data_IF_456752998978
#
_entry.id   IF_456752998978
#
_cell.length_a   1.000
_cell.length_b   1.000
_cell.length_c   1.000
_cell.angle_alpha   90.00
_cell.angle_beta   90.00
_cell.angle_gamma   90.00
#
_symmetry.space_group_name_H-M   'P 1'
#
loop_
_entity.id
_entity.type
_entity.pdbx_description
1 polymer ?
#
# COMPACT_ATOMS: atom_id res chain seq x y z
N UNK A 1 -3.92 1.39 3.73
CA UNK A 1 -5.61 1.31 4.46
C UNK A 1 -6.68 1.47 3.41
N UNK A 2 -6.46 1.30 1.75
CA UNK A 2 -7.82 0.93 1.42
C UNK A 2 -7.95 -0.85 1.38
N UNK A 3 -6.95 -1.90 1.87
CA UNK A 3 -6.71 -2.90 1.64
C UNK A 3 -7.54 -3.39 2.19
N UNK A 4 -7.28 -3.21 3.31
CA UNK A 4 -7.84 -3.67 5.01
C UNK A 4 -9.44 -3.99 4.47
N UNK A 5 -9.90 -2.45 4.41
CA UNK A 5 -11.57 -2.34 4.23
C UNK A 5 -12.19 -3.44 3.07
N UNK A 6 -11.24 -3.71 2.38
CA UNK A 6 -11.44 -4.56 1.06
C UNK A 6 -12.12 -6.41 1.52
N UNK A 7 -11.44 -6.30 2.79
CA UNK A 7 -12.05 -7.54 3.17
C UNK A 7 -13.11 -7.74 4.54
N UNK A 8 -13.79 -6.99 4.88
CA UNK A 8 -14.66 -6.56 5.71
C UNK A 8 -16.05 -7.60 5.29
N UNK A 9 -15.93 -8.93 6.13
CA UNK A 9 -17.59 -9.04 6.07
C UNK A 9 -18.27 -7.57 6.59
N UNK A 10 -19.69 -7.81 5.81
CA UNK A 10 -20.58 -6.80 6.36
C UNK A 10 -21.01 -7.42 7.65
N UNK A 11 -20.09 -6.58 9.04
CA UNK A 11 -20.63 -6.96 10.05
C UNK A 11 -22.00 -6.06 10.91
N UNK A 12 -22.67 -6.86 10.90
CA UNK A 12 -23.84 -6.06 11.62
C UNK A 12 -23.41 -4.87 12.93
N UNK A 13 -23.86 -3.69 13.09
CA UNK A 13 -23.27 -2.63 13.61
C UNK A 13 -21.68 -2.31 13.62
N UNK A 14 -20.68 -2.49 12.61
CA UNK A 14 -20.23 -1.80 12.66
C UNK A 14 -20.01 -0.72 11.19
N UNK A 15 -20.57 0.83 11.96
CA UNK A 15 -20.42 1.94 11.10
C UNK A 15 -19.19 2.49 9.97
N UNK A 16 -18.97 2.07 9.45
CA UNK A 16 -17.39 2.64 8.37
C UNK A 16 -17.95 4.32 8.14
N UNK A 17 -18.89 4.71 8.47
CA UNK A 17 -19.03 6.03 7.92
C UNK A 17 -18.84 7.00 8.88
N UNK A 18 -18.37 6.75 10.27
CA UNK A 18 -17.94 6.94 11.96
C UNK A 18 -16.65 7.78 11.96
N UNK A 19 -15.49 6.93 11.04
CA UNK A 19 -14.05 7.22 11.33
C UNK A 19 -13.29 8.22 10.49
N UNK A 20 -13.84 8.18 9.01
CA UNK A 20 -13.76 9.48 8.19
C UNK A 20 -13.73 10.71 7.99
N UNK A 21 -14.90 11.37 9.71
CA UNK A 21 -15.06 12.66 9.61
C UNK A 21 -14.73 13.11 10.83
N UNK A 22 -13.30 12.82 11.40
CA UNK A 22 -12.34 13.58 12.28
C UNK A 22 -11.35 13.57 12.21
N UNK A 23 -10.76 13.96 11.12
CA UNK A 23 -9.31 15.00 11.13
C UNK A 23 -9.36 16.37 10.61
N UNK A 24 -10.32 16.96 11.66
CA UNK A 24 -9.67 18.20 11.13
C UNK A 24 -8.54 18.91 11.79
N UNK A 25 -7.83 19.47 11.70
CA UNK A 25 -6.48 19.53 12.12
C UNK A 25 -6.98 21.05 12.50
N UNK A 26 -6.84 20.72 14.22
CA UNK A 26 -6.52 21.43 15.16
C UNK A 26 -5.00 22.38 14.86
N UNK A 27 -5.66 23.08 13.97
CA UNK A 27 -3.77 23.94 13.62
C UNK A 27 -3.69 24.72 15.31
N UNK A 28 -2.49 24.57 15.64
CA UNK A 28 -1.66 25.31 16.99
C UNK A 28 -1.67 26.60 16.41
N UNK A 29 -1.41 27.89 16.87
CA UNK A 29 -0.92 29.34 16.52
C UNK A 29 0.68 28.75 16.43
N UNK A 30 0.66 28.79 15.43
CA UNK A 30 2.59 29.51 15.32
C UNK A 30 2.86 30.79 15.79
N UNK A 31 3.60 30.79 17.20
CA UNK A 31 4.19 32.07 17.13
C UNK A 31 5.02 32.39 16.15
N UNK A 32 5.53 33.18 15.07
CA UNK A 32 6.03 33.58 14.38
C UNK A 32 6.91 34.41 15.30
N UNK A 33 8.47 33.95 15.63
CA UNK A 33 9.31 34.79 16.31
C UNK A 33 10.45 34.99 14.94
N UNK A 34 9.93 36.66 14.41
CA UNK A 34 10.72 37.14 13.01
C UNK A 34 11.95 36.80 13.23
N UNK A 35 12.60 35.66 12.79
CA UNK A 35 14.11 35.74 11.99
C UNK A 35 14.14 35.94 10.47
N UNK A 36 14.00 37.11 9.76
CA UNK A 36 14.27 37.72 8.76
C UNK A 36 15.38 36.74 8.17
N UNK A 37 15.34 35.54 7.47
CA UNK A 37 16.60 34.51 7.31
C UNK A 37 16.14 35.20 6.04
N UNK A 38 17.17 35.98 4.94
CA UNK A 38 17.71 36.44 3.68
C UNK A 38 17.74 35.05 3.29
N UNK A 39 17.15 34.63 2.58
CA UNK A 39 16.93 33.50 1.78
C UNK A 39 17.45 33.87 0.51
N UNK A 40 19.27 33.72 0.42
CA UNK A 40 19.89 33.72 -0.75
C UNK A 40 19.02 32.88 -1.99
N UNK A 41 18.74 33.61 -2.63
CA UNK A 41 18.54 33.33 -4.08
C UNK A 41 18.76 32.54 -5.17
N UNK A 42 18.51 31.08 -4.35
CA UNK A 42 18.71 30.16 -5.06
C UNK A 42 18.44 30.23 -6.41
N UNK A 43 19.27 29.90 -7.33
CA UNK A 43 19.02 30.47 -8.74
C UNK A 43 17.89 29.22 -8.89
N UNK A 44 17.01 29.79 -9.50
CA UNK A 44 15.76 29.03 -10.23
C UNK A 44 16.48 28.54 -11.30
N UNK A 45 16.35 26.73 -11.16
CA UNK A 45 16.74 26.18 -11.99
C UNK A 45 15.96 25.76 -13.12
N UNK A 46 16.05 26.34 -14.56
CA UNK A 46 14.95 27.00 -15.86
C UNK A 46 15.00 24.92 -16.41
N UNK A 47 14.64 24.93 -17.17
CA UNK A 47 14.35 23.73 -18.06
C UNK A 47 13.34 23.88 -18.93
N UNK A 48 14.22 23.16 -20.47
CA UNK A 48 13.67 23.43 -21.60
C UNK A 48 12.26 22.36 -22.05
N UNK A 49 11.35 22.14 -22.86
CA UNK A 49 10.57 21.77 -23.69
C UNK A 49 11.25 20.23 -23.65
N UNK A 50 12.80 20.09 -24.40
CA UNK A 50 13.19 19.13 -24.66
C UNK A 50 13.33 18.35 -23.17
N UNK A 51 13.75 18.61 -22.38
CA UNK A 51 14.12 18.20 -20.61
C UNK A 51 12.92 17.84 -20.56
N UNK A 52 11.61 18.63 -21.15
CA UNK A 52 10.67 18.14 -20.57
C UNK A 52 9.50 16.52 -21.22
N UNK A 53 10.06 16.69 -22.02
CA UNK A 53 10.25 15.24 -23.42
C UNK A 53 10.90 14.41 -22.93
N UNK A 54 12.26 14.26 -22.84
CA UNK A 54 13.21 13.70 -22.49
C UNK A 54 12.85 12.90 -21.45
N UNK A 55 12.37 13.51 -20.05
CA UNK A 55 12.20 12.85 -18.90
C UNK A 55 10.68 12.07 -18.99
N UNK A 56 10.37 12.04 -19.91
CA UNK A 56 9.48 11.24 -20.38
C UNK A 56 8.82 10.08 -19.73
N UNK A 57 8.26 8.91 -19.04
CA UNK A 57 8.41 7.17 -19.02
C UNK A 57 8.52 6.84 -20.78
N UNK A 58 9.31 6.47 -21.03
CA UNK A 58 9.34 5.25 -22.28
C UNK A 58 8.29 4.20 -23.04
N UNK A 59 7.47 4.40 -22.02
CA UNK A 59 6.07 3.45 -22.48
C UNK A 59 5.14 4.80 -23.04
N UNK A 60 5.25 5.97 -22.74
CA UNK A 60 4.55 7.09 -23.21
C UNK A 60 5.23 7.55 -24.40
N UNK A 61 6.74 7.68 -24.45
CA UNK A 61 7.24 7.94 -25.40
C UNK A 61 7.25 6.75 -27.13
N UNK A 62 6.71 5.82 -26.88
CA UNK A 62 6.61 5.16 -27.68
C UNK A 62 5.20 5.07 -28.36
N UNK A 63 4.58 5.88 -28.12
CA UNK A 63 3.07 6.65 -28.62
C UNK A 63 3.29 7.31 -29.92
N UNK A 64 2.41 7.18 -31.05
CA UNK A 64 2.40 8.12 -31.56
C UNK A 64 2.25 8.97 -31.80
N UNK A 65 1.65 9.43 -31.04
CA UNK A 65 1.31 11.08 -31.08
C UNK A 65 2.41 11.55 -30.21
N UNK A 66 3.36 10.89 -29.33
CA UNK A 66 4.70 11.35 -29.03
C UNK A 66 5.60 11.89 -30.01
N UNK A 67 5.39 11.02 -30.83
CA UNK A 67 6.54 11.59 -32.11
C UNK A 67 5.53 12.99 -32.94
N UNK A 68 4.74 13.28 -32.71
CA UNK A 68 4.11 14.53 -33.04
C UNK A 68 4.63 15.75 -32.57
N UNK A 69 4.67 15.67 -31.01
CA UNK A 69 5.59 16.58 -30.39
C UNK A 69 6.52 16.82 -30.84
N UNK A 70 7.57 15.47 -30.63
CA UNK A 70 8.59 15.72 -31.30
C UNK A 70 8.96 16.74 -32.50
N UNK A 71 8.07 16.66 -33.15
CA UNK A 71 8.09 17.26 -34.59
C UNK A 71 7.63 18.66 -34.30
N UNK A 72 6.49 19.18 -33.68
CA UNK A 72 6.25 20.57 -32.74
C UNK A 72 7.51 20.62 -32.74
N UNK A 73 8.32 20.21 -31.24
CA UNK A 73 9.16 20.99 -30.91
C UNK A 73 10.19 21.23 -31.79
N UNK A 74 10.69 20.23 -32.53
CA UNK A 74 11.87 20.15 -34.00
C UNK A 74 11.57 21.73 -34.44
N UNK A 75 10.10 21.76 -35.45
CA UNK A 75 9.78 22.82 -35.99
C UNK A 75 9.64 24.30 -35.88
N UNK A 76 9.14 24.31 -34.31
CA UNK A 76 8.96 25.60 -34.14
C UNK A 76 9.82 26.38 -33.27
N UNK A 77 10.62 26.99 -33.65
CA UNK A 77 11.93 28.03 -33.08
C UNK A 77 11.69 28.47 -31.31
N UNK A 78 10.06 28.90 -31.19
CA UNK A 78 9.59 30.00 -30.49
C UNK A 78 9.60 28.38 -29.61
N UNK A 79 9.31 27.28 -29.24
CA UNK A 79 9.17 26.11 -28.25
C UNK A 79 10.33 25.81 -28.18
N UNK A 80 11.71 25.70 -29.09
CA UNK A 80 13.07 25.65 -28.37
C UNK A 80 13.50 26.47 -27.57
N UNK A 81 12.79 27.86 -27.55
CA UNK A 81 13.52 29.01 -26.93
C UNK A 81 12.68 28.97 -25.49
N UNK A 82 11.64 28.69 -25.37
CA UNK A 82 10.60 28.44 -24.27
C UNK A 82 11.59 27.49 -23.33
N UNK A 83 11.58 28.89 -21.94
CA UNK A 83 12.27 28.15 -20.87
C UNK A 83 11.30 28.19 -19.21
N UNK A 84 10.94 26.98 -18.95
CA UNK A 84 10.46 26.57 -17.81
C UNK A 84 10.84 26.97 -16.66
N UNK A 85 10.24 27.64 -15.79
CA UNK A 85 10.61 27.46 -14.19
C UNK A 85 9.83 26.42 -13.84
N UNK A 86 10.79 25.90 -12.70
CA UNK A 86 10.47 24.50 -11.61
C UNK A 86 9.09 24.42 -11.84
N UNK A 87 8.27 25.54 -11.34
CA UNK A 87 6.51 25.30 -10.85
C UNK A 87 5.75 25.02 -12.25
N UNK A 88 6.51 26.00 -13.37
CA UNK A 88 5.54 25.60 -15.16
C UNK A 88 5.36 24.48 -15.24
N UNK A 89 7.20 23.96 -15.35
CA UNK A 89 7.92 22.53 -15.16
C UNK A 89 6.76 21.17 -14.49
N UNK A 90 6.63 21.81 -13.62
CA UNK A 90 6.12 20.83 -12.40
C UNK A 90 4.30 20.45 -12.95
N UNK A 91 3.46 21.58 -13.13
CA UNK A 91 2.19 21.61 -13.81
C UNK A 91 2.38 20.96 -15.21
N UNK A 92 2.96 21.49 -16.02
CA UNK A 92 2.74 20.24 -17.20
C UNK A 92 3.34 19.41 -17.27
N UNK A 93 4.17 18.73 -16.25
CA UNK A 93 4.54 17.72 -16.17
C UNK A 93 3.76 16.59 -15.28
N UNK A 94 2.93 17.10 -14.28
CA UNK A 94 1.77 16.50 -13.74
C UNK A 94 0.74 16.15 -14.64
N UNK A 95 0.60 17.37 -15.66
CA UNK A 95 -0.44 17.44 -16.28
C UNK A 95 -1.97 18.25 -15.29
N UNK A 96 -1.78 18.87 -14.67
CA UNK A 96 -2.42 19.88 -13.85
C UNK A 96 -3.19 20.84 -13.99
N UNK A 97 -3.61 21.23 -15.74
CA UNK A 97 -3.85 22.33 -16.07
C UNK A 97 -5.14 21.67 -16.97
N UNK A 98 -6.12 22.58 -16.69
CA UNK A 98 -7.54 22.06 -16.67
C UNK A 98 -7.61 23.12 -18.04
N UNK A 99 -8.21 22.62 -19.48
CA UNK A 99 -8.18 23.15 -21.04
C UNK A 99 -8.69 24.36 -20.65
N UNK A 100 -9.59 24.69 -19.94
CA UNK A 100 -10.01 25.99 -19.83
C UNK A 100 -8.94 27.13 -19.16
N UNK A 101 -8.01 26.50 -18.56
CA UNK A 101 -7.22 27.57 -17.96
C UNK A 101 -5.93 27.51 -18.61
N UNK A 102 -5.87 26.98 -19.54
CA UNK A 102 -4.36 26.90 -20.72
C UNK A 102 -4.34 28.51 -21.32
N UNK A 103 -5.31 29.14 -21.54
CA UNK A 103 -5.10 30.54 -21.61
C UNK A 103 -4.47 31.39 -20.58
N UNK A 104 -5.07 31.33 -19.41
CA UNK A 104 -4.24 32.10 -18.42
C UNK A 104 -2.99 31.61 -18.52
N UNK A 105 -2.54 30.00 -18.12
CA UNK A 105 -1.41 29.36 -18.06
C UNK A 105 -0.30 29.96 -19.16
N UNK A 106 -0.94 30.26 -20.56
CA UNK A 106 0.05 30.81 -21.55
C UNK A 106 0.76 32.67 -21.20
N UNK A 107 -0.82 32.82 -20.36
CA UNK A 107 0.30 34.38 -19.95
C UNK A 107 0.53 34.15 -18.89
N UNK A 108 0.78 33.38 -17.90
CA UNK A 108 1.18 33.64 -16.40
C UNK A 108 2.48 33.54 -16.68
N UNK A 109 2.77 32.31 -17.60
CA UNK A 109 4.28 31.62 -17.84
C UNK A 109 4.97 32.18 -19.16
N UNK A 110 4.76 33.06 -19.52
CA UNK A 110 4.71 33.86 -21.12
C UNK A 110 5.65 32.49 -22.08
N UNK A 111 4.08 31.66 -22.35
CA UNK A 111 4.58 30.62 -23.07
C UNK A 111 4.13 31.09 -24.71
N UNK A 112 4.77 30.49 -25.70
CA UNK A 112 3.83 30.47 -26.73
C UNK A 112 2.09 30.07 -26.75
N UNK A 113 1.35 30.50 -27.36
CA UNK A 113 -0.02 29.50 -28.09
C UNK A 113 0.24 28.89 -29.11
N UNK A 114 0.61 27.77 -28.81
CA UNK A 114 1.21 26.29 -29.51
C UNK A 114 -0.01 25.11 -29.66
N UNK A 115 -0.26 24.16 -30.53
CA UNK A 115 -1.36 23.59 -30.24
C UNK A 115 -0.17 22.03 -29.49
N UNK A 116 1.00 22.09 -29.22
CA UNK A 116 2.38 21.50 -28.70
C UNK A 116 1.62 21.44 -26.99
N UNK A 117 0.96 22.53 -26.14
CA UNK A 117 0.87 22.26 -24.83
C UNK A 117 -0.69 21.40 -24.80
N UNK A 118 -1.80 21.88 -25.62
CA UNK A 118 -3.07 20.97 -25.21
C UNK A 118 -2.57 19.58 -25.61
N UNK A 119 -2.09 19.26 -27.08
CA UNK A 119 -1.79 18.27 -27.34
C UNK A 119 -0.81 17.36 -26.12
N UNK A 120 0.44 17.95 -25.51
CA UNK A 120 0.75 17.25 -24.51
C UNK A 120 0.25 16.82 -23.61
N UNK A 121 -0.74 18.12 -23.21
CA UNK A 121 -1.70 17.32 -21.80
C UNK A 121 -2.66 16.28 -21.95
N UNK A 122 -3.31 16.49 -23.23
CA UNK A 122 -3.94 15.13 -23.70
C UNK A 122 -3.47 13.76 -23.54
N UNK A 123 -2.46 13.66 -24.32
CA UNK A 123 -1.53 12.23 -23.94
C UNK A 123 -0.89 12.22 -22.70
N UNK A 124 -0.41 13.43 -22.51
CA UNK A 124 -0.18 12.89 -20.88
C UNK A 124 -1.34 12.48 -19.29
N UNK A 125 -2.05 13.02 -19.74
CA UNK A 125 -3.42 13.12 -19.44
C UNK A 125 -3.87 11.63 -19.18
N UNK A 126 -4.68 10.90 -20.81
CA UNK A 126 -4.82 9.57 -21.18
C UNK A 126 -3.23 8.29 -20.93
N UNK A 127 -1.98 8.82 -20.15
CA UNK A 127 -1.20 8.07 -20.00
C UNK A 127 -1.48 8.12 -18.28
N UNK A 128 -2.02 8.61 -17.83
CA UNK A 128 -2.25 8.76 -16.36
C UNK A 128 -3.27 7.93 -16.09
N UNK A 129 -4.48 8.22 -16.78
CA UNK A 129 -5.58 7.21 -16.74
C UNK A 129 -5.34 6.05 -16.75
N UNK A 130 -4.60 5.89 -17.69
CA UNK A 130 -4.16 4.03 -18.24
C UNK A 130 -3.54 3.68 -17.00
N UNK A 131 -2.49 4.41 -16.73
CA UNK A 131 -1.87 3.97 -15.07
C UNK A 131 -2.63 3.94 -14.07
N UNK A 132 -3.44 4.23 -13.94
CA UNK A 132 -4.74 4.44 -12.86
C UNK A 132 -5.80 3.04 -13.37
N UNK A 133 -5.81 3.21 -14.30
CA UNK A 133 -6.58 1.99 -14.64
C UNK A 133 -5.88 0.22 -14.22
N UNK A 134 -4.36 0.61 -15.35
CA UNK A 134 -3.52 -0.66 -15.14
C UNK A 134 -3.17 -0.91 -13.49
N UNK A 135 -3.18 0.00 -12.47
CA UNK A 135 -3.10 -0.15 -11.25
C UNK A 135 -4.30 -1.02 -10.48
N UNK A 136 -5.76 -0.40 -10.87
CA UNK A 136 -6.50 -0.36 -10.33
C UNK A 136 -7.52 -2.02 -10.81
N UNK A 137 -7.08 -2.89 -12.15
CA UNK A 137 -7.11 -3.98 -12.60
C UNK A 137 -5.99 -5.01 -11.59
N UNK A 138 -4.44 -4.61 -11.47
CA UNK A 138 -3.84 -5.94 -10.97
C UNK A 138 -4.57 -5.63 -9.49
N UNK A 139 -4.70 -4.35 -8.84
CA UNK A 139 -5.28 -4.53 -7.62
C UNK A 139 -6.63 -5.22 -7.20
N UNK A 140 -7.40 -5.12 -8.32
CA UNK A 140 -8.40 -6.09 -8.29
C UNK A 140 -7.96 -7.82 -8.55
N UNK A 141 -7.36 -8.20 -9.33
CA UNK A 141 -6.45 -9.22 -9.76
C UNK A 141 -5.99 -9.86 -8.15
N UNK A 142 -4.92 -8.74 -7.76
CA UNK A 142 -4.42 -9.54 -6.54
C UNK A 142 -5.32 -9.56 -5.30
N UNK A 143 -6.31 -8.72 -5.08
CA UNK A 143 -7.48 -9.58 -3.74
C UNK A 143 -8.50 -10.35 -4.54
N UNK A 144 -8.90 -10.57 -5.62
CA UNK A 144 -9.41 -11.84 -5.99
C UNK A 144 -8.65 -13.14 -5.64
N UNK A 145 -7.56 -13.03 -6.12
CA UNK A 145 -6.34 -13.86 -5.67
C UNK A 145 -6.15 -14.58 -4.30
N UNK A 146 -6.22 -13.26 -3.33
CA UNK A 146 -5.76 -13.53 -2.05
C UNK A 146 -7.32 -13.94 -1.53
N UNK A 147 -8.46 -13.70 -2.09
CA UNK A 147 -9.38 -14.30 -1.53
C UNK A 147 -9.82 -15.89 -1.73
N UNK A 148 -9.18 -16.50 -2.73
CA UNK A 148 -8.89 -17.74 -3.09
C UNK A 148 -8.39 -18.51 -2.27
N UNK A 149 -7.21 -17.90 -1.65
CA UNK A 149 -6.10 -18.74 -0.15
C UNK A 149 -6.95 -19.72 0.68
N UNK A 150 -6.31 -20.31 1.23
CA UNK A 150 -6.85 -21.28 1.97
C UNK A 150 -7.67 -20.55 3.22
N UNK A 151 -9.10 -20.57 3.82
CA UNK A 151 -9.47 -19.92 4.65
C UNK A 151 -8.82 -19.57 5.77
N UNK A 152 -8.01 -20.26 6.86
CA UNK A 152 -7.22 -19.97 7.38
C UNK A 152 -6.26 -18.79 7.48
N UNK A 153 -5.58 -18.99 6.44
CA UNK A 153 -4.82 -18.15 5.83
C UNK A 153 -5.39 -16.99 5.80
N UNK A 154 -6.67 -16.74 4.90
CA UNK A 154 -7.30 -15.45 4.90
C UNK A 154 -7.55 -14.84 5.81
N UNK A 155 -8.23 -15.66 7.01
CA UNK A 155 -8.72 -15.30 7.90
C UNK A 155 -7.86 -14.64 8.80
N UNK A 156 -6.40 -15.33 8.85
CA UNK A 156 -5.58 -14.92 9.88
C UNK A 156 -4.30 -13.35 9.21
N UNK A 157 -4.65 -13.35 7.77
CA UNK A 157 -3.83 -12.43 6.90
C UNK A 157 -5.10 -10.78 7.31
N UNK A 158 -5.87 -11.43 7.21
CA UNK A 158 -7.41 -9.84 7.73
C UNK A 158 -7.20 -10.13 9.10
N UNK A 159 -7.00 -10.65 10.15
CA UNK A 159 -7.03 -10.46 11.58
C UNK A 159 -5.67 -9.46 12.28
N UNK A 160 -4.43 -9.57 10.91
CA UNK A 160 -3.51 -9.03 11.23
C UNK A 160 -3.36 -7.71 10.67
N UNK A 161 -4.30 -7.63 10.14
CA UNK A 161 -4.32 -6.29 9.00
C UNK A 161 -5.49 -5.22 10.27
N UNK A 162 -6.35 -5.94 10.80
CA UNK A 162 -7.18 -5.15 12.01
C UNK A 162 -5.76 -4.80 13.43
N UNK A 163 -5.17 -5.98 13.66
CA UNK A 163 -4.28 -6.03 14.69
C UNK A 163 -3.31 -4.56 14.67
N UNK A 164 -2.60 -4.90 13.16
CA UNK A 164 -2.29 -3.46 13.07
C UNK A 164 -3.05 -1.73 12.97
N UNK A 165 -3.95 -1.93 12.41
CA UNK A 165 -5.11 -0.57 12.47
C UNK A 165 -5.09 -0.35 14.00
N UNK A 166 -5.35 -1.62 15.20
CA UNK A 166 -5.55 -0.78 16.46
C UNK A 166 -4.20 -0.68 16.90
N UNK A 167 -2.93 -1.41 16.55
CA UNK A 167 -1.87 -0.50 17.14
C UNK A 167 -1.63 0.86 15.92
N UNK A 168 -2.09 1.24 15.32
CA UNK A 168 -1.18 2.51 14.55
C UNK A 168 -2.50 3.03 14.59
N UNK A 169 -2.98 4.07 15.94
CA UNK A 169 -3.68 4.71 15.96
C UNK A 169 -3.39 5.87 15.05
N UNK A 170 -1.98 6.25 14.69
CA UNK A 170 -1.71 7.28 13.67
C UNK A 170 -2.04 7.18 12.67
N UNK A 171 -2.35 6.23 12.05
CA UNK A 171 -2.55 5.43 10.66
C UNK A 171 -1.21 5.81 9.64
N UNK A 172 0.32 5.96 9.87
CA UNK A 172 1.31 6.09 9.56
C UNK A 172 1.35 5.26 8.90
N UNK A 173 1.89 4.67 7.79
CA UNK A 173 2.97 3.50 7.11
C UNK A 173 2.80 2.30 7.93
N UNK A 174 1.43 2.04 7.92
CA UNK A 174 1.07 0.14 8.12
C UNK A 174 2.21 -0.78 7.31
N UNK A 175 2.40 -1.73 7.94
CA UNK A 175 3.65 -2.31 7.77
C UNK A 175 2.96 -4.08 6.52
N UNK A 176 1.96 -3.75 7.39
CA UNK A 176 1.19 -4.80 6.62
C UNK A 176 0.46 -4.63 5.16
N UNK A 177 0.74 -3.48 4.46
CA UNK A 177 0.79 -3.33 3.00
C UNK A 177 2.24 -3.16 2.47
N UNK A 178 3.24 -3.33 3.42
CA UNK A 178 5.04 -3.99 2.98
C UNK A 178 5.20 -4.75 2.74
N UNK A 179 4.56 -5.84 3.99
CA UNK A 179 5.36 -7.35 4.02
C UNK A 179 4.48 -8.18 3.97
N UNK A 180 2.79 -7.80 4.44
CA UNK A 180 2.51 -9.13 4.31
C UNK A 180 1.42 -9.16 3.12
N UNK A 181 0.81 -7.75 2.77
CA UNK A 181 -0.32 -7.89 1.38
C UNK A 181 1.00 -7.73 0.37
N UNK A 182 0.82 -8.38 -0.72
CA UNK A 182 1.32 -8.45 -1.79
C UNK A 182 1.25 -6.98 -3.03
N UNK A 183 2.05 -7.11 -3.57
CA UNK A 183 2.17 -5.71 -4.35
C UNK A 183 2.18 -6.10 -6.13
N UNK A 184 2.54 -7.65 -6.33
CA UNK A 184 2.62 -7.87 -7.37
C UNK A 184 2.14 -9.14 -7.97
N UNK A 185 1.53 -8.81 -8.87
CA UNK A 185 0.84 -10.18 -9.65
C UNK A 185 2.07 -11.64 -9.34
N UNK A 186 3.10 -11.60 -9.11
CA UNK A 186 4.32 -12.45 -9.08
C UNK A 186 4.09 -12.70 -7.12
N UNK A 187 4.02 -12.16 -6.67
CA UNK A 187 4.16 -12.14 -5.50
C UNK A 187 2.97 -12.89 -4.79
N UNK A 188 1.45 -12.58 -5.44
CA UNK A 188 0.29 -13.49 -5.38
C UNK A 188 0.26 -14.94 -5.73
N UNK A 189 0.96 -15.01 -6.81
CA UNK A 189 1.69 -16.43 -7.62
C UNK A 189 2.39 -16.93 -6.71
N UNK A 190 3.42 -16.54 -5.98
CA UNK A 190 4.28 -17.81 -5.07
C UNK A 190 3.31 -17.55 -3.52
N UNK A 191 2.32 -16.75 -3.31
CA UNK A 191 1.30 -17.11 -2.11
C UNK A 191 0.69 -17.85 -2.17
N UNK A 192 0.29 -18.45 -3.65
CA UNK A 192 -0.79 -19.56 -4.02
C UNK A 192 -0.27 -21.11 -3.75
N UNK A 193 1.38 -20.82 -3.88
CA UNK A 193 2.32 -21.53 -3.86
C UNK A 193 2.70 -22.57 -2.44
N UNK A 194 2.58 -21.05 -1.03
CA UNK A 194 2.71 -21.35 -0.30
C UNK A 194 2.98 -22.93 0.24
N UNK A 195 3.52 -23.38 0.92
CA UNK A 195 3.01 -24.42 2.36
C UNK A 195 2.97 -23.97 3.28
N UNK A 196 1.84 -24.69 4.04
CA UNK A 196 2.04 -24.39 5.73
C UNK A 196 2.83 -23.28 5.97
N UNK A 197 3.91 -24.33 6.31
CA UNK A 197 5.58 -24.07 7.08
C UNK A 197 5.75 -21.96 6.20
N UNK A 198 5.63 -22.31 5.11
CA UNK A 198 6.08 -20.83 4.53
C UNK A 198 5.06 -20.16 4.66
N UNK A 199 4.09 -20.08 5.25
CA UNK A 199 2.98 -18.87 5.73
C UNK A 199 3.38 -18.94 7.09
N UNK A 200 3.76 -19.96 7.85
CA UNK A 200 4.24 -19.78 9.03
C UNK A 200 5.16 -18.64 9.52
N UNK A 201 6.06 -19.22 8.54
CA UNK A 201 7.29 -17.86 8.57
C UNK A 201 7.48 -16.47 8.07
N UNK A 202 6.27 -16.63 7.15
CA UNK A 202 6.03 -15.02 6.63
C UNK A 202 5.25 -14.65 8.07
N UNK A 203 4.28 -15.29 8.76
CA UNK A 203 4.00 -14.15 9.68
C UNK A 203 4.64 -14.23 10.77
N UNK A 204 5.55 -15.30 10.99
CA UNK A 204 6.05 -14.78 12.25
C UNK A 204 7.04 -13.72 12.19
N UNK A 205 7.49 -13.43 10.74
CA UNK A 205 8.49 -12.40 9.94
C UNK A 205 7.56 -11.09 10.55
N UNK A 206 6.49 -11.00 10.07
CA UNK A 206 5.71 -9.53 9.96
C UNK A 206 5.40 -9.66 11.30
N UNK A 207 4.96 -10.73 12.68
CA UNK A 207 4.41 -10.21 13.93
C UNK A 207 6.14 -9.88 14.34
N UNK A 208 7.11 -9.88 14.39
CA UNK A 208 8.30 -9.10 15.02
C UNK A 208 8.10 -8.03 14.21
N UNK A 209 8.55 -7.62 12.94
CA UNK A 209 8.12 -6.30 12.29
C UNK A 209 7.20 -5.51 13.48
N UNK A 210 6.36 -6.28 13.24
CA UNK A 210 4.86 -5.18 14.43
C UNK A 210 5.33 -4.70 16.01
N UNK A 211 6.10 -5.83 16.42
CA UNK A 211 6.84 -5.84 17.48
C UNK A 211 7.77 -4.72 17.62
N UNK A 212 8.92 -4.62 16.72
CA UNK A 212 10.12 -3.52 16.37
C UNK A 212 9.22 -2.21 16.28
N UNK A 213 8.35 -1.99 15.40
CA UNK A 213 7.91 -0.78 15.13
C UNK A 213 6.95 -0.07 16.10
N UNK A 214 5.46 -1.36 16.73
CA UNK A 214 4.94 -0.53 18.22
C UNK A 214 5.35 -1.19 18.88
N UNK A 215 5.86 -0.50 20.15
CA UNK A 215 6.25 -0.24 21.67
C UNK A 215 5.20 -1.09 22.23
N UNK A 216 3.58 -0.87 22.04
CA UNK A 216 2.65 -0.90 22.69
C UNK A 216 2.61 -2.94 21.88
N UNK A 217 3.10 -3.24 21.33
CA UNK A 217 2.77 -4.84 20.47
C UNK A 217 3.62 -5.48 21.49
N UNK A 218 3.79 -6.23 22.57
CA UNK A 218 4.26 -7.16 23.24
C UNK A 218 4.80 -8.77 22.94
N UNK A 219 6.12 -9.30 23.00
CA UNK A 219 6.20 -9.99 22.11
C UNK A 219 4.92 -11.67 22.25
N UNK A 220 5.19 -11.44 23.39
CA UNK A 220 3.55 -12.46 24.05
C UNK A 220 2.93 -12.55 23.36
N UNK A 221 2.24 -11.81 23.00
CA UNK A 221 1.45 -11.53 21.94
C UNK A 221 1.02 -11.61 21.09
N UNK A 222 2.36 -12.27 20.09
CA UNK A 222 3.15 -12.01 18.80
C UNK A 222 3.21 -13.92 18.81
N UNK A 223 3.87 -14.36 19.73
CA UNK A 223 3.91 -15.76 20.22
C UNK A 223 2.13 -16.45 20.26
N UNK A 224 1.62 -16.23 21.17
CA UNK A 224 0.30 -16.29 21.28
C UNK A 224 -0.63 -16.11 20.14
N UNK A 225 -0.24 -14.94 18.74
CA UNK A 225 -1.03 -15.42 17.60
C UNK A 225 -0.40 -16.34 17.11
N UNK A 226 0.58 -16.59 17.16
CA UNK A 226 1.43 -18.06 16.20
C UNK A 226 0.63 -18.96 15.95
N UNK A 227 0.18 -19.22 17.90
CA UNK A 227 -0.38 -20.39 18.64
C UNK A 227 -1.49 -21.11 17.90
N UNK A 228 -2.24 -19.37 18.13
CA UNK A 228 -3.61 -19.51 17.45
C UNK A 228 -3.79 -19.83 16.13
N UNK A 229 -2.77 -19.22 15.38
CA UNK A 229 -2.85 -20.07 13.60
C UNK A 229 -2.64 -21.38 13.46
N UNK A 230 -1.79 -21.87 14.17
CA UNK A 230 -0.98 -23.14 14.24
C UNK A 230 -2.47 -24.40 14.53
N UNK A 231 -3.21 -24.04 16.00
CA UNK A 231 -4.41 -24.30 16.25
C UNK A 231 -5.74 -24.19 15.90
N UNK A 232 -5.90 -23.34 14.82
CA UNK A 232 -6.83 -22.69 13.81
C UNK A 232 -7.98 -22.21 14.95
N UNK A 233 -7.14 -21.24 15.91
CA UNK A 233 -8.33 -20.55 17.11
C UNK A 233 -7.88 -19.13 17.03
N UNK A 234 -8.50 -18.52 15.65
CA UNK A 234 -7.81 -17.33 15.88
C UNK A 234 -9.14 -16.16 17.44
N UNK A 235 -8.25 -15.40 17.72
CA UNK A 235 -8.80 -14.08 18.21
C UNK A 235 -10.04 -13.44 17.58
N UNK A 236 -10.76 -13.50 18.04
CA UNK A 236 -12.26 -12.51 17.65
C UNK A 236 -12.19 -10.66 17.86
N UNK A 237 -11.37 -10.59 19.05
CA UNK A 237 -10.76 -9.25 19.00
C UNK A 237 -9.92 -8.26 19.66
N UNK A 238 -9.77 -6.96 19.85
CA UNK A 238 -8.77 -6.15 19.89
C UNK A 238 -9.16 -5.35 21.58
N UNK A 239 -7.83 -5.76 22.29
CA UNK A 239 -6.47 -6.31 22.34
C UNK A 239 -7.13 -7.83 21.82
N UNK A 240 -6.07 -9.03 21.50
CA UNK A 240 -6.14 -10.45 21.05
C UNK A 240 -5.95 -11.16 22.73
N UNK A 241 -7.45 -11.77 23.01
CA UNK A 241 -7.66 -12.35 24.12
C UNK A 241 -7.06 -13.27 23.73
N UNK A 242 -7.03 -14.29 24.96
CA UNK A 242 -6.24 -16.04 24.96
C UNK A 242 -7.80 -16.63 24.76
N UNK A 243 -7.42 -17.43 23.61
CA UNK A 243 -9.10 -18.68 23.38
C UNK A 243 -9.06 -19.73 24.54
N UNK A 244 -10.44 -19.82 24.61
CA UNK A 244 -10.88 -20.99 25.71
C UNK A 244 -10.36 -21.89 25.72
N UNK A 245 -9.74 -22.34 27.32
CA UNK A 245 -8.73 -23.56 27.08
C UNK A 245 -9.54 -24.58 26.52
N UNK A 246 -10.98 -24.80 27.03
CA UNK A 246 -11.46 -25.95 26.05
C UNK A 246 -11.66 -25.61 24.80
N UNK A 247 -11.66 -24.77 23.98
CA UNK A 247 -11.40 -24.60 22.30
C UNK A 247 -9.76 -25.03 22.13
N UNK A 248 -9.13 -24.77 23.21
CA UNK A 248 -7.42 -25.29 22.73
C UNK A 248 -7.11 -26.88 22.71
N UNK A 249 -7.81 -26.86 24.28
CA UNK A 249 -7.46 -28.41 23.92
C UNK A 249 -8.31 -29.55 22.99
N UNK A 250 -9.45 -29.07 22.74
CA UNK A 250 -10.56 -29.49 21.81
C UNK A 250 -9.72 -29.50 20.16
N UNK A 251 -8.97 -28.29 19.45
CA UNK A 251 -8.09 -28.27 18.44
C UNK A 251 -7.14 -28.74 18.74
N UNK A 252 -6.24 -29.34 19.34
CA UNK A 252 -5.06 -29.81 19.96
C UNK A 252 -5.43 -31.38 19.67
N UNK A 253 -6.56 -32.06 20.76
CA UNK A 253 -6.70 -33.34 20.00
C UNK A 253 -6.96 -33.46 18.69
N UNK A 254 -7.80 -32.62 18.15
CA UNK A 254 -7.96 -33.12 16.80
C UNK A 254 -7.18 -32.86 15.44
N UNK A 255 -6.24 -32.13 15.71
CA UNK A 255 -5.01 -31.56 15.21
C UNK A 255 -3.87 -32.70 15.23
N UNK A 256 -4.07 -33.22 16.51
CA UNK A 256 -2.42 -34.22 16.94
C UNK A 256 -3.33 -35.78 16.78
N UNK A 257 -4.66 -35.90 16.83
CA UNK A 257 -4.60 -37.22 16.26
C UNK A 257 -4.29 -37.33 14.79
N UNK A 258 -4.74 -36.31 13.93
CA UNK A 258 -4.45 -36.15 12.68
C UNK A 258 -2.94 -36.06 11.98
N UNK A 259 -2.44 -35.92 13.18
CA UNK A 259 -0.74 -35.72 12.55
C UNK A 259 0.17 -36.94 13.53
N UNK A 260 -0.58 -37.01 14.45
CA UNK A 260 0.39 -37.78 14.70
C UNK A 260 1.20 -39.22 14.21
N UNK A 261 2.56 -38.95 14.73
CA UNK A 261 3.19 -40.36 13.77
C UNK A 261 3.28 -41.66 13.95
N UNK A 262 2.85 -42.17 14.96
CA UNK A 262 2.27 -43.41 14.65
C UNK A 262 1.38 -43.70 13.78
N UNK A 263 0.66 -42.60 13.22
CA UNK A 263 -0.56 -42.56 11.76
C UNK A 263 0.04 -42.45 10.33
N UNK A 264 1.39 -42.33 10.61
CA UNK A 264 2.39 -41.87 9.21
C UNK A 264 2.69 -40.14 9.17
N UNK A 265 1.65 -39.51 10.64
CA UNK A 265 2.03 -37.89 10.67
C UNK A 265 3.72 -37.49 10.33
N UNK A 266 3.42 -36.49 10.09
CA UNK A 266 4.58 -35.43 10.28
C UNK A 266 5.30 -35.25 11.87
N UNK A 267 5.97 -35.40 12.03
CA UNK A 267 6.78 -35.52 13.67
C UNK A 267 6.81 -33.93 13.58
N UNK A 268 7.58 -33.31 13.10
CA UNK A 268 7.50 -31.46 12.93
C UNK A 268 6.31 -30.95 13.25
N UNK A 269 5.58 -30.96 12.47
CA UNK A 269 3.94 -30.58 12.79
C UNK A 269 3.72 -31.23 13.58
N UNK A 270 3.45 -32.24 14.85
CA UNK A 270 3.23 -32.41 15.58
C UNK A 270 3.73 -32.24 16.78
N UNK A 271 5.40 -32.15 16.84
CA UNK A 271 5.84 -30.76 17.74
C UNK A 271 5.49 -29.73 18.13
N UNK A 272 4.75 -29.30 16.45
CA UNK A 272 4.71 -27.69 16.85
C UNK A 272 3.15 -27.37 17.24
N UNK A 273 2.11 -28.31 17.08
CA UNK A 273 1.15 -28.44 17.81
C UNK A 273 1.03 -28.15 19.47
N UNK A 274 2.22 -29.04 19.50
CA UNK A 274 2.13 -29.45 20.98
C UNK A 274 2.93 -28.07 21.59
N UNK A 275 3.38 -28.08 20.92
CA UNK A 275 4.47 -26.28 21.38
C UNK A 275 2.88 -24.73 21.13
N UNK A 276 2.39 -24.90 20.52
CA UNK A 276 1.28 -23.59 20.60
C UNK A 276 0.10 -24.37 21.42
N UNK A 277 0.07 -25.53 21.43
CA UNK A 277 -1.12 -25.66 22.67
C UNK A 277 -0.36 -25.41 24.20
N UNK A 278 0.75 -25.64 24.62
CA UNK A 278 1.73 -25.03 25.84
C UNK A 278 1.55 -23.66 25.90
N UNK A 279 2.03 -23.18 24.50
CA UNK A 279 2.00 -21.49 24.39
C UNK A 279 0.17 -20.60 24.96
N UNK A 280 -0.74 -21.53 24.41
CA UNK A 280 -1.87 -21.40 25.10
C UNK A 280 -2.39 -21.59 26.31
N UNK A 281 -1.94 -22.16 26.92
CA UNK A 281 -2.55 -23.31 28.45
C UNK A 281 -1.63 -22.53 29.65
N UNK A 282 -0.43 -21.63 28.76
CA UNK A 282 0.66 -20.92 30.15
C UNK A 282 0.25 -19.62 30.60
N UNK A 283 -0.96 -18.79 29.84
CA UNK A 283 -1.50 -18.03 29.97
C UNK A 283 -2.44 -17.34 30.70
#
# INVERSE_FOLDING_TARGET
MVAAALFRPATPGYNPVRHMRRYGSRRRPRRHSGRRRRSAARSSRTYTLADLLQRQPKTLQKRAEYALLTVYLRNTPELQRARLGSRCYSLLHNARIEAQNLSHFYRTYRLPQHPFFPHFLRVKREYQADRVRIREERRRYILDQMRELPGPVVGFVRYLGYLEDYYNARGSHPLWDQHLFPATKKRVHEYRQYSRAQWMVLFRTHLRRLEQRYRSFPGTVAERLVACFVLGCLPTGFPPQPPASALVKRRYRELSLRHHPDQGGDAATFRELKRACDVLLRC
#
